data_IF_463008600355
#
_entry.id   IF_463008600355
#
_cell.length_a   1.000
_cell.length_b   1.000
_cell.length_c   1.000
_cell.angle_alpha   90.00
_cell.angle_beta   90.00
_cell.angle_gamma   90.00
#
_symmetry.space_group_name_H-M   'P 1'
#
loop_
_entity.id
_entity.type
_entity.pdbx_description
1 polymer ?
#
# COMPACT_ATOMS: atom_id res chain seq x y z
N UNK A 1 -19.41 -6.35 -6.30
CA UNK A 1 -20.12 -5.61 -6.05
C UNK A 1 -19.83 -3.94 -6.46
N UNK A 2 -20.41 -3.64 -7.40
CA UNK A 2 -20.28 -2.58 -8.39
C UNK A 2 -21.08 -1.18 -7.23
N UNK A 3 -19.57 0.07 -6.93
CA UNK A 3 -19.79 1.10 -6.33
C UNK A 3 -20.28 2.12 -7.13
N UNK A 4 -20.96 2.35 -7.31
CA UNK A 4 -21.81 2.88 -8.23
C UNK A 4 -20.94 4.53 -8.50
N UNK A 5 -20.03 4.32 -9.79
CA UNK A 5 -19.47 5.81 -9.81
C UNK A 5 -17.62 5.57 -9.78
N UNK A 6 -17.37 4.74 -9.50
CA UNK A 6 -15.86 4.46 -9.25
C UNK A 6 -15.22 3.90 -11.01
N UNK A 7 -14.10 4.34 -11.55
CA UNK A 7 -13.67 3.88 -12.19
C UNK A 7 -12.92 2.55 -12.17
N UNK A 8 -12.70 1.31 -12.75
CA UNK A 8 -12.54 0.16 -12.61
C UNK A 8 -11.83 -0.01 -14.14
N UNK A 9 -10.37 -0.47 -13.79
CA UNK A 9 -9.45 -0.42 -12.46
C UNK A 9 -9.41 0.77 -11.72
N UNK A 10 -9.00 0.66 -10.58
CA UNK A 10 -8.19 1.76 -9.70
C UNK A 10 -6.91 1.86 -10.56
N UNK A 11 -7.05 3.20 -10.85
CA UNK A 11 -5.87 3.77 -11.79
C UNK A 11 -5.53 5.10 -11.59
N UNK A 12 -4.28 5.02 -11.20
CA UNK A 12 -3.35 6.11 -11.12
C UNK A 12 -3.06 6.56 -9.63
N UNK A 13 -2.92 7.82 -9.31
CA UNK A 13 -2.02 7.66 -7.74
C UNK A 13 -3.11 8.19 -6.57
N UNK A 14 -2.71 7.16 -5.84
CA UNK A 14 -3.65 7.37 -4.29
C UNK A 14 -2.51 7.45 -3.11
N UNK A 15 -3.33 8.01 -1.85
CA UNK A 15 -2.62 8.23 -0.83
C UNK A 15 -2.77 6.93 0.11
N UNK A 16 -1.52 6.54 0.28
CA UNK A 16 -1.44 5.32 1.12
C UNK A 16 -1.37 5.58 2.72
N UNK A 17 -1.99 5.46 4.34
CA UNK A 17 -2.04 5.70 4.90
C UNK A 17 -1.64 4.05 6.12
N UNK A 18 -0.32 4.34 6.42
CA UNK A 18 -0.10 2.70 7.51
C UNK A 18 -0.94 3.56 8.79
N UNK A 19 -1.17 1.66 9.15
CA UNK A 19 -1.98 1.96 10.04
C UNK A 19 -1.31 1.77 11.19
N UNK A 20 -0.02 0.84 11.19
CA UNK A 20 0.81 0.91 12.29
C UNK A 20 2.23 1.17 12.10
N UNK A 21 3.20 1.26 12.70
CA UNK A 21 4.81 1.22 12.26
C UNK A 21 5.15 0.25 11.89
N UNK A 22 5.98 0.22 10.90
CA UNK A 22 6.81 -0.89 10.48
C UNK A 22 7.81 0.12 9.49
N UNK A 23 8.68 -0.80 9.40
CA UNK A 23 10.33 -0.31 8.74
C UNK A 23 9.99 0.10 7.08
N UNK A 24 9.17 -0.71 6.39
CA UNK A 24 8.66 -0.62 5.15
C UNK A 24 8.68 1.02 4.83
N UNK A 25 7.88 1.58 5.82
CA UNK A 25 7.45 3.38 5.64
C UNK A 25 8.41 4.24 6.35
N UNK A 26 9.59 3.46 6.65
CA UNK A 26 10.29 4.45 7.46
C UNK A 26 11.13 5.57 6.40
N UNK A 27 10.89 7.11 7.28
CA UNK A 27 10.94 8.35 6.17
C UNK A 27 9.79 8.44 4.96
N UNK A 28 8.92 8.06 5.15
CA UNK A 28 7.59 8.42 4.34
C UNK A 28 6.48 8.87 4.87
N UNK A 29 6.29 10.11 4.74
CA UNK A 29 5.15 10.87 5.38
C UNK A 29 3.85 9.88 5.36
N UNK A 30 2.85 9.21 6.35
CA UNK A 30 1.15 9.19 6.10
C UNK A 30 0.64 9.89 4.91
N UNK A 31 0.30 9.02 4.18
CA UNK A 31 -0.75 9.94 3.07
C UNK A 31 -0.06 10.07 1.81
N UNK A 32 1.47 9.80 1.55
CA UNK A 32 2.02 10.04 0.54
C UNK A 32 1.86 9.14 -0.23
N UNK A 33 1.51 9.34 -1.74
CA UNK A 33 0.47 9.12 -3.06
C UNK A 33 1.86 7.61 -3.66
N UNK A 34 1.08 6.80 -3.93
CA UNK A 34 1.85 5.62 -4.51
C UNK A 34 0.92 5.53 -5.90
N UNK A 35 1.78 4.70 -6.84
CA UNK A 35 0.76 4.17 -8.19
C UNK A 35 -0.12 2.75 -7.87
N UNK A 36 -1.25 3.39 -8.46
CA UNK A 36 -1.72 2.00 -8.47
C UNK A 36 -2.58 1.79 -9.97
N UNK A 37 -2.56 -0.11 -10.23
CA UNK A 37 -3.38 -0.05 -11.72
C UNK A 37 -3.80 -1.96 -10.64
N UNK A 38 -5.01 -1.55 -10.46
CA UNK A 38 -5.69 -3.23 -10.04
C UNK A 38 -7.25 -2.97 -10.16
N UNK A 39 -8.10 -4.29 -10.42
CA UNK A 39 -9.65 -4.27 -10.23
C UNK A 39 -9.81 -5.08 -8.95
N UNK A 40 -9.19 -5.67 -8.12
CA UNK A 40 -9.29 -6.46 -7.28
C UNK A 40 -8.28 -6.02 -6.36
N UNK A 41 -8.89 -5.73 -4.94
CA UNK A 41 -8.06 -5.78 -3.70
C UNK A 41 -7.99 -7.06 -2.40
N UNK A 42 -6.98 -6.96 -1.89
CA UNK A 42 -6.94 -8.24 -0.46
C UNK A 42 -7.87 -8.20 0.31
N UNK A 43 -8.22 -8.88 0.96
CA UNK A 43 -8.83 -8.45 2.16
C UNK A 43 -8.04 -9.83 2.89
N UNK A 44 -7.26 -9.41 3.88
CA UNK A 44 -6.67 -10.53 4.86
C UNK A 44 -7.67 -11.00 5.84
N UNK A 45 -7.64 -12.21 6.02
CA UNK A 45 -8.44 -13.11 7.31
C UNK A 45 -8.15 -12.56 8.37
N UNK A 46 -7.17 -11.98 9.15
CA UNK A 46 -6.72 -11.63 10.43
C UNK A 46 -6.31 -9.73 10.20
N UNK A 47 -7.25 -9.05 11.24
CA UNK A 47 -6.56 -7.30 10.83
C UNK A 47 -5.17 -7.05 11.12
N UNK A 48 -4.26 -8.41 12.17
CA UNK A 48 -3.08 -7.99 12.32
C UNK A 48 -2.10 -8.31 10.71
N UNK A 49 -2.41 -8.69 9.85
CA UNK A 49 -1.78 -8.49 8.66
C UNK A 49 -2.16 -7.19 8.02
N UNK A 50 -2.84 -6.33 7.99
CA UNK A 50 -3.23 -5.02 7.67
C UNK A 50 -1.82 -3.89 7.86
N UNK A 51 -1.05 -3.73 7.09
CA UNK A 51 -0.04 -2.54 7.20
C UNK A 51 -0.38 -1.41 6.88
N UNK A 52 -0.88 -1.03 5.73
CA UNK A 52 -1.07 0.49 5.36
C UNK A 52 -2.82 0.18 4.12
N UNK A 53 -3.93 1.21 4.87
CA UNK A 53 -4.88 1.10 3.58
C UNK A 53 -4.20 2.15 2.95
N UNK A 54 -5.96 2.34 1.92
CA UNK A 54 -6.00 3.48 1.30
C UNK A 54 -7.58 3.20 0.71
N UNK A 55 -8.21 4.58 0.54
CA UNK A 55 -9.47 5.05 0.86
C UNK A 55 -9.60 5.58 -1.16
N UNK A 56 -10.30 4.57 -1.76
CA UNK A 56 -11.03 5.17 -2.86
C UNK A 56 -12.24 4.89 -3.70
N UNK A 57 -13.34 5.57 -2.28
CA UNK A 57 -14.77 5.58 -2.29
C UNK A 57 -15.07 4.01 -1.39
N UNK A 58 -14.40 3.08 -1.01
CA UNK A 58 -13.87 2.18 -0.31
C UNK A 58 -12.52 2.11 0.35
N UNK A 59 -12.16 1.54 1.93
CA UNK A 59 -11.51 1.28 2.40
C UNK A 59 -11.06 -0.30 1.76
N UNK A 60 -9.57 -0.18 1.50
CA UNK A 60 -9.37 -1.36 1.27
C UNK A 60 -7.35 -1.47 1.96
N UNK A 61 -7.32 -3.09 1.89
CA UNK A 61 -5.62 -3.23 2.18
C UNK A 61 -4.87 -2.92 1.39
N UNK A 62 -4.18 -1.49 1.38
CA UNK A 62 -2.89 -1.59 0.46
C UNK A 62 -1.13 -2.06 0.74
N UNK A 63 -0.88 -2.23 1.48
CA UNK A 63 0.18 -3.22 2.31
C UNK A 63 -0.15 -4.13 3.59
N UNK A 64 0.65 -4.89 2.75
CA UNK A 64 0.33 -6.37 4.54
C UNK A 64 1.75 -6.95 4.70
N UNK A 65 1.55 -7.08 6.28
CA UNK A 65 2.98 -7.99 6.83
C UNK A 65 2.48 -9.09 7.52
N UNK A 66 3.41 -9.91 7.29
CA UNK A 66 3.10 -10.90 8.26
C UNK A 66 4.72 -11.70 8.12
N UNK A 67 5.10 -12.13 8.84
CA UNK A 67 6.57 -12.19 9.55
C UNK A 67 7.59 -11.49 8.90
N UNK A 68 8.59 -12.17 8.33
CA UNK A 68 9.61 -11.57 7.27
C UNK A 68 8.58 -10.86 5.66
N UNK A 69 6.98 -11.28 5.63
CA UNK A 69 6.81 -10.78 4.47
C UNK A 69 6.32 -9.50 4.24
N UNK A 70 6.42 -8.79 3.13
CA UNK A 70 5.56 -7.66 3.08
C UNK A 70 5.45 -7.17 1.76
N UNK A 71 4.13 -7.23 1.59
CA UNK A 71 3.59 -6.66 0.16
C UNK A 71 2.90 -5.85 0.23
N UNK A 72 2.74 -5.26 -0.82
CA UNK A 72 2.01 -3.89 -1.55
C UNK A 72 0.88 -4.09 -2.59
N UNK A 73 0.11 -3.53 -2.91
CA UNK A 73 -1.07 -3.22 -3.86
C UNK A 73 -0.78 -2.24 -4.97
N UNK A 74 0.44 -1.34 -4.38
CA UNK A 74 0.69 -0.12 -5.21
C UNK A 74 1.86 -0.59 -6.01
N UNK A 75 2.44 -0.08 -6.94
CA UNK A 75 3.79 -0.21 -7.78
C UNK A 75 4.49 0.82 -7.46
N UNK A 76 5.23 0.44 -6.19
CA UNK A 76 6.87 1.03 -5.79
C UNK A 76 7.58 1.67 -6.66
N UNK A 77 7.54 0.99 -7.78
CA UNK A 77 8.98 1.24 -9.18
C UNK A 77 8.17 2.06 -9.81
N UNK A 78 6.70 2.52 -9.82
CA UNK A 78 6.33 3.42 -10.42
C UNK A 78 5.63 4.75 -9.58
N UNK A 79 6.45 4.51 -8.48
CA UNK A 79 5.84 5.55 -7.83
C UNK A 79 6.75 6.66 -7.37
N UNK A 80 7.51 7.33 -8.10
CA UNK A 80 8.77 8.20 -8.03
C UNK A 80 9.49 7.84 -6.87
N UNK A 81 9.73 9.27 -6.48
CA UNK A 81 10.69 9.40 -5.07
C UNK A 81 10.10 8.57 -3.83
N UNK A 82 9.16 8.15 -3.56
CA UNK A 82 8.31 7.87 -2.39
C UNK A 82 8.48 6.53 -2.16
N UNK A 83 8.27 6.18 -3.81
CA UNK A 83 8.51 4.59 -4.12
C UNK A 83 9.63 3.80 -3.74
N UNK A 84 10.87 5.11 -4.18
CA UNK A 84 12.42 4.49 -4.06
C UNK A 84 12.79 4.33 -2.76
N UNK A 85 12.37 5.06 -1.88
CA UNK A 85 12.17 4.96 -0.46
C UNK A 85 11.84 3.94 0.18
N UNK A 86 10.58 3.53 -0.31
CA UNK A 86 10.09 2.11 0.44
C UNK A 86 10.38 1.07 -0.17
N UNK A 87 11.11 0.85 -1.38
CA UNK A 87 12.38 0.10 -1.67
C UNK A 87 13.40 -0.44 -1.20
N UNK A 88 14.04 1.13 -0.86
CA UNK A 88 15.43 1.33 0.22
C UNK A 88 15.21 0.24 1.27
N UNK A 89 13.99 0.70 1.78
CA UNK A 89 13.95 0.28 3.31
C UNK A 89 13.65 -1.12 3.09
N UNK A 90 13.18 -1.41 2.21
CA UNK A 90 12.88 -3.21 2.63
C UNK A 90 13.99 -4.05 1.61
N UNK A 91 15.11 -3.51 1.31
CA UNK A 91 16.45 -3.87 0.89
C UNK A 91 17.35 -4.18 1.93
N UNK A 92 17.35 -2.85 2.63
CA UNK A 92 18.12 -2.34 3.86
C UNK A 92 17.93 -2.77 5.29
N UNK A 93 16.86 -3.58 5.25
CA UNK A 93 16.40 -4.70 6.25
C UNK A 93 17.59 -5.70 6.46
N UNK A 94 18.29 -5.34 8.20
CA UNK A 94 19.53 -6.50 8.68
C UNK A 94 18.78 -7.50 8.88
N UNK A 95 18.63 -8.38 8.77
CA UNK A 95 18.63 -9.82 9.29
C UNK A 95 18.67 -10.41 10.68
#
# INVERSE_FOLDING_TARGET
SDIKGLKVPHMGWNQVIPVKEDFLFSGIAPGSSFYFVHSYYPVPSMAEYILAETDYGIKFTSAVAYENLRAVQFHPEKSGPVGLRLLSNFINRDF
#
